data_IF_562984280459
#
_entry.id   IF_562984280459
#
_cell.length_a   1.000
_cell.length_b   1.000
_cell.length_c   1.000
_cell.angle_alpha   90.00
_cell.angle_beta   90.00
_cell.angle_gamma   90.00
#
_symmetry.space_group_name_H-M   'P 1'
#
loop_
_entity.id
_entity.type
_entity.pdbx_description
1 polymer ?
#
# COMPACT_ATOMS: atom_id res chain seq x y z
N UNK A 1 1.29 -1.13 17.37
CA UNK A 1 1.27 -1.42 16.37
C UNK A 1 1.27 -1.89 15.40
N UNK A 2 1.00 -1.27 14.07
CA UNK A 2 0.12 -2.20 12.67
C UNK A 2 1.00 -3.22 12.30
N UNK A 3 0.25 -4.77 12.11
CA UNK A 3 1.08 -5.68 11.75
C UNK A 3 0.06 -6.17 10.94
N UNK A 4 0.25 -6.76 10.25
CA UNK A 4 -0.69 -7.44 8.97
C UNK A 4 -0.10 -8.70 8.46
N UNK A 5 -1.10 -9.80 8.99
CA UNK A 5 -0.60 -11.25 9.12
C UNK A 5 -0.62 -11.45 7.69
N UNK A 6 0.54 -12.11 6.81
CA UNK A 6 0.32 -12.18 5.23
C UNK A 6 -0.67 -13.97 5.14
N UNK A 7 -0.96 -14.52 3.94
CA UNK A 7 -1.27 -15.30 3.68
C UNK A 7 -0.44 -16.56 4.06
N UNK A 8 1.03 -16.22 4.53
CA UNK A 8 2.07 -16.93 4.74
C UNK A 8 2.29 -17.06 5.51
N UNK A 9 2.03 -16.93 6.67
CA UNK A 9 1.52 -16.69 8.01
C UNK A 9 2.57 -15.60 8.41
N UNK A 10 3.55 -15.32 7.72
CA UNK A 10 4.67 -14.42 7.89
C UNK A 10 3.90 -12.93 8.65
N UNK A 11 4.11 -12.75 9.89
CA UNK A 11 3.49 -11.06 10.18
C UNK A 11 4.99 -9.70 9.40
N UNK A 12 4.08 -9.05 9.03
CA UNK A 12 4.59 -8.02 8.78
C UNK A 12 4.38 -6.81 9.23
N UNK A 13 5.86 -6.17 10.22
CA UNK A 13 6.00 -5.33 10.51
C UNK A 13 5.59 -3.99 9.86
N UNK A 14 5.02 -2.89 10.01
CA UNK A 14 4.59 -1.81 9.31
C UNK A 14 5.37 -0.45 10.62
N UNK A 15 6.09 -0.50 11.88
CA UNK A 15 6.28 0.17 12.54
C UNK A 15 7.37 1.14 12.51
N UNK A 16 8.12 0.78 11.08
CA UNK A 16 9.49 1.74 10.96
C UNK A 16 8.91 2.64 10.60
N UNK A 17 9.65 3.86 10.51
CA UNK A 17 9.05 5.28 9.87
C UNK A 17 10.69 6.05 9.41
N UNK A 18 10.26 6.12 7.81
CA UNK A 18 9.67 4.66 6.73
C UNK A 18 10.06 3.73 7.09
N UNK A 19 8.67 2.97 6.81
CA UNK A 19 8.38 1.36 6.77
C UNK A 19 9.04 0.74 5.48
N UNK A 20 9.89 -0.05 5.62
CA UNK A 20 10.51 -0.69 4.23
C UNK A 20 9.55 -1.61 3.90
N UNK A 21 8.58 -2.16 4.33
CA UNK A 21 7.64 -3.19 3.93
C UNK A 21 6.63 -2.15 4.03
N UNK A 22 6.35 -1.09 3.89
CA UNK A 22 4.83 0.05 3.02
C UNK A 22 5.36 0.80 1.68
N UNK A 23 4.48 0.35 0.61
CA UNK A 23 4.28 1.51 0.00
C UNK A 23 3.25 2.12 0.22
N UNK A 24 3.36 3.28 -1.19
CA UNK A 24 1.85 4.26 -1.49
C UNK A 24 1.91 4.17 -2.91
N UNK A 25 0.23 3.56 -3.53
CA UNK A 25 0.35 3.72 -4.37
C UNK A 25 -1.16 4.38 -5.11
N UNK A 26 -1.06 4.89 -6.41
CA UNK A 26 -2.28 5.56 -7.02
C UNK A 26 -2.28 4.79 -8.06
N UNK A 27 -3.36 4.56 -8.73
CA UNK A 27 -4.16 4.32 -9.82
C UNK A 27 -3.78 5.30 -10.45
N UNK A 28 -3.30 5.04 -12.21
CA UNK A 28 -3.25 5.44 -13.01
C UNK A 28 -5.08 6.51 -13.92
N UNK A 29 -5.63 5.82 -13.02
CA UNK A 29 -6.73 6.68 -13.80
C UNK A 29 -7.16 7.83 -12.25
N UNK A 30 -6.83 7.35 -11.55
CA UNK A 30 -6.61 8.23 -10.38
C UNK A 30 -5.45 9.63 -10.60
N UNK A 31 -4.43 8.99 -10.71
CA UNK A 31 -3.17 9.87 -10.97
C UNK A 31 -3.49 10.95 -12.22
N UNK A 32 -4.18 10.40 -13.18
CA UNK A 32 -4.26 11.26 -14.82
C UNK A 32 -5.18 12.70 -14.63
N UNK A 33 -5.81 12.51 -13.56
CA UNK A 33 -6.70 13.84 -12.45
C UNK A 33 -6.03 15.03 -12.45
N UNK A 34 -4.35 14.95 -11.99
CA UNK A 34 -3.49 15.53 -11.89
C UNK A 34 -2.59 16.40 -12.85
N UNK A 35 -2.62 15.36 -14.36
CA UNK A 35 -1.73 15.48 -15.49
C UNK A 35 -1.60 17.04 -16.01
N UNK A 36 -2.97 17.89 -15.49
CA UNK A 36 -2.88 19.58 -16.06
C UNK A 36 -3.25 20.26 -14.82
N UNK A 37 -3.02 20.20 -13.65
CA UNK A 37 -3.02 20.77 -12.19
C UNK A 37 -1.78 21.17 -11.78
N UNK A 38 -1.82 21.73 -11.16
CA UNK A 38 -0.93 21.97 -10.16
C UNK A 38 -1.48 21.42 -8.61
N UNK A 39 -0.68 20.69 -8.12
CA UNK A 39 -0.77 19.69 -7.20
C UNK A 39 -0.29 19.70 -5.70
N UNK A 40 -0.70 20.01 -4.32
CA UNK A 40 0.61 20.14 -3.44
C UNK A 40 0.93 18.27 -2.80
N UNK A 41 1.89 18.33 -2.68
CA UNK A 41 2.39 16.96 -2.59
C UNK A 41 1.32 15.96 -1.41
N UNK A 42 1.12 16.89 -0.06
CA UNK A 42 -0.01 16.24 0.52
C UNK A 42 -1.17 15.63 0.76
N UNK A 43 -2.10 16.74 -0.78
CA UNK A 43 -3.38 16.21 -1.41
C UNK A 43 -3.01 14.96 -1.84
N UNK A 44 -1.87 14.68 -2.90
CA UNK A 44 -1.79 13.56 -3.77
C UNK A 44 -1.42 12.19 -2.55
N UNK A 45 -0.90 12.59 -1.38
CA UNK A 45 -0.48 11.91 -0.65
C UNK A 45 -2.01 11.22 0.17
N UNK A 46 -2.69 11.73 0.57
CA UNK A 46 -3.73 11.82 0.98
C UNK A 46 -4.98 10.65 0.04
N UNK A 47 -4.66 10.49 -1.46
CA UNK A 47 -5.27 10.14 -2.32
C UNK A 47 -4.70 8.35 -2.35
N UNK A 48 -3.54 8.00 -2.35
CA UNK A 48 -2.96 7.27 -2.10
C UNK A 48 -3.30 6.17 -0.94
N UNK A 49 -3.20 4.83 -1.63
CA UNK A 49 -3.33 3.65 -1.12
C UNK A 49 -2.39 2.91 -0.54
N UNK A 50 -2.44 2.60 1.09
CA UNK A 50 -1.49 1.79 1.42
C UNK A 50 -1.12 0.30 1.23
N UNK A 51 0.02 -0.26 0.70
CA UNK A 51 0.33 -1.15 0.15
C UNK A 51 1.30 -1.60 1.57
N UNK A 52 0.85 -3.30 1.85
CA UNK A 52 1.90 -3.81 3.00
C UNK A 52 2.58 -4.89 1.97
N UNK A 53 3.62 -5.03 1.68
CA UNK A 53 4.75 -5.85 0.84
C UNK A 53 5.05 -7.06 1.92
N UNK A 54 5.39 -8.29 1.63
CA UNK A 54 5.32 -9.45 2.29
C UNK A 54 6.78 -9.52 2.14
N UNK A 55 8.20 -9.16 2.97
CA UNK A 55 9.17 -9.68 2.80
C UNK A 55 10.00 -11.36 2.63
N UNK A 56 8.72 -12.11 3.04
CA UNK A 56 9.31 -13.43 3.36
C UNK A 56 8.63 -14.06 2.03
N UNK A 57 7.60 -13.72 0.88
CA UNK A 57 6.70 -14.37 0.14
C UNK A 57 6.68 -13.06 -1.00
N UNK A 58 6.95 -11.93 -1.38
CA UNK A 58 6.33 -11.32 -2.28
C UNK A 58 5.10 -10.66 -2.26
N UNK A 59 4.07 -11.11 -1.66
CA UNK A 59 2.82 -10.93 -1.79
C UNK A 59 2.41 -9.61 -1.49
N UNK A 60 1.95 -8.54 -2.43
CA UNK A 60 1.35 -7.16 -1.71
C UNK A 60 -0.15 -7.30 -1.42
N UNK A 61 -0.45 -6.98 0.27
CA UNK A 61 -1.78 -6.92 0.51
C UNK A 61 -2.52 -4.94 0.59
N UNK A 62 -3.15 -4.90 -0.48
CA UNK A 62 -3.52 -3.49 -0.54
C UNK A 62 -4.73 -3.20 -0.18
N UNK A 63 -4.91 -2.09 0.83
CA UNK A 63 -6.06 -1.61 1.85
C UNK A 63 -6.39 -0.32 1.15
N UNK A 64 -7.32 -0.83 -0.39
CA UNK A 64 -8.09 -0.04 -0.88
C UNK A 64 -9.16 0.67 0.19
N UNK A 65 -9.79 -0.11 0.90
CA UNK A 65 -10.87 0.40 2.03
C UNK A 65 -10.70 0.85 3.50
N UNK A 66 -9.35 0.86 3.56
CA UNK A 66 -8.40 1.40 4.75
C UNK A 66 -8.31 -0.04 5.08
N UNK A 67 -7.32 0.15 7.01
CA UNK A 67 -7.00 -1.01 7.50
C UNK A 67 -8.17 -2.17 8.25
N UNK A 68 -9.67 -1.42 8.05
CA UNK A 68 -10.89 -2.25 8.92
C UNK A 68 -11.37 -2.94 7.89
N UNK A 69 -10.70 -3.10 7.11
CA UNK A 69 -11.36 -4.01 5.64
C UNK A 69 -10.18 -5.31 5.58
N UNK A 70 -10.19 -6.17 4.54
CA UNK A 70 -9.80 -7.29 4.33
C UNK A 70 -8.98 -6.69 2.88
N UNK A 71 -7.82 -6.85 3.03
CA UNK A 71 -6.96 -6.23 1.53
C UNK A 71 -6.96 -6.93 0.79
N UNK A 72 -7.06 -6.94 -1.01
CA UNK A 72 -6.54 -7.34 -2.00
C UNK A 72 -5.58 -7.74 -1.52
N UNK A 73 -5.20 -8.89 -1.82
CA UNK A 73 -4.10 -9.83 -1.83
C UNK A 73 -3.26 -9.89 -3.23
N UNK A 74 -2.36 -9.62 -3.86
CA UNK A 74 -1.73 -10.23 -5.08
C UNK A 74 -0.75 -10.86 -4.84
N UNK A 75 -0.33 -11.45 -6.04
CA UNK A 75 1.12 -12.45 -5.99
C UNK A 75 1.95 -11.95 -7.49
N UNK A 76 3.14 -11.32 -6.81
CA UNK A 76 3.79 -11.27 -8.13
C UNK A 76 4.76 -12.74 -8.52
N UNK A 77 3.58 -13.32 -10.01
CA UNK A 77 4.39 -13.81 -10.42
C UNK A 77 5.90 -13.99 -10.93
N UNK A 78 6.75 -15.06 -10.76
CA UNK A 78 7.78 -14.35 -11.10
C UNK A 78 8.54 -15.38 -12.16
#
# INVERSE_FOLDING_TARGET
MPKVRCICDYVISLSEIPSSNQYLMISDVSFEKYFNIEIKAEELYSEMKIVAHCPNCGRLHVFYNGFDKDPVVYRIDG
#
